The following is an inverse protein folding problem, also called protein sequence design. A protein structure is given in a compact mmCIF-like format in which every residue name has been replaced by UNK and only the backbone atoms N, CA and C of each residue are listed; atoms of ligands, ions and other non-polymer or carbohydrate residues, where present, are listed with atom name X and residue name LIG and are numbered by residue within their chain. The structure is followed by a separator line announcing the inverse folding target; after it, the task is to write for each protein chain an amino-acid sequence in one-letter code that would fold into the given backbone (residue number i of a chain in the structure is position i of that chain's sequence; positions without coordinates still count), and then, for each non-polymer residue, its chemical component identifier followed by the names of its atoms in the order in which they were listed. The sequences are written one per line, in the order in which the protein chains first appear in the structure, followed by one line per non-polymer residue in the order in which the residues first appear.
data_IF_879592740859
#
_entry.id   IF_879592740859
#
_cell.length_a   1.000
_cell.length_b   1.000
_cell.length_c   1.000
_cell.angle_alpha   90.00
_cell.angle_beta   90.00
_cell.angle_gamma   90.00
#
_symmetry.space_group_name_H-M   'P 1'
#
loop_
_entity.id
_entity.type
_entity.pdbx_description
1 polymer ?
#
# COMPACT_ATOMS: atom_id res chain seq x y z
N UNK A 1 -28.24 -24.91 -7.58
CA UNK A 1 -26.45 -24.83 -6.98
C UNK A 1 -27.11 -23.34 -7.08
N UNK A 2 -27.46 -22.60 -7.18
CA UNK A 2 -28.03 -21.56 -7.08
C UNK A 2 -28.13 -20.80 -5.92
N UNK A 3 -28.95 -21.91 -5.02
CA UNK A 3 -29.22 -21.18 -3.29
C UNK A 3 -27.99 -20.98 -2.59
N UNK A 4 -26.46 -21.36 -3.05
CA UNK A 4 -25.31 -21.38 -2.21
C UNK A 4 -25.02 -19.90 -2.91
N UNK A 5 -24.93 -19.71 -4.18
CA UNK A 5 -24.41 -18.17 -4.37
C UNK A 5 -25.21 -17.35 -4.48
N UNK A 6 -26.48 -17.48 -3.89
CA UNK A 6 -27.55 -16.47 -3.46
C UNK A 6 -27.08 -15.88 -1.82
N UNK A 7 -26.60 -17.30 -1.43
CA UNK A 7 -26.44 -16.91 0.57
C UNK A 7 -24.70 -16.38 0.37
N UNK A 8 -23.66 -16.22 -0.61
CA UNK A 8 -22.90 -15.58 -0.31
C UNK A 8 -22.80 -14.24 -0.98
N UNK A 9 -23.95 -14.11 -1.79
CA UNK A 9 -23.77 -12.24 -2.03
C UNK A 9 -24.41 -11.98 -1.33
N UNK A 10 -25.47 -12.28 -0.92
CA UNK A 10 -26.37 -11.23 -0.07
C UNK A 10 -25.37 -10.99 1.17
N UNK A 11 -24.26 -11.75 1.99
CA UNK A 11 -23.63 -11.94 3.12
C UNK A 11 -22.76 -11.03 3.18
N UNK A 12 -22.57 -10.96 1.34
CA UNK A 12 -20.99 -9.30 1.40
C UNK A 12 -21.59 -8.07 1.43
N UNK A 13 -23.23 -8.15 0.61
CA UNK A 13 -24.04 -7.06 0.73
C UNK A 13 -24.68 -6.53 2.05
N UNK A 14 -24.87 -7.69 2.88
CA UNK A 14 -25.21 -7.24 4.33
C UNK A 14 -23.79 -6.65 4.83
N UNK A 15 -22.66 -7.34 4.87
CA UNK A 15 -21.55 -6.94 5.47
C UNK A 15 -21.21 -5.03 4.84
N UNK A 16 -21.15 -5.00 3.99
CA UNK A 16 -20.90 -3.76 2.90
C UNK A 16 -21.55 -2.55 3.35
N UNK A 17 -23.06 -3.10 4.10
CA UNK A 17 -24.13 -2.25 4.69
C UNK A 17 -24.06 -1.78 5.66
N UNK A 18 -23.65 -2.36 6.54
CA UNK A 18 -23.46 -2.57 7.82
C UNK A 18 -22.25 -1.51 8.31
N UNK A 19 -21.20 -2.21 7.51
CA UNK A 19 -19.85 -1.42 7.47
C UNK A 19 -19.79 0.18 7.04
N UNK A 20 -20.94 0.56 6.51
CA UNK A 20 -21.71 1.67 5.85
C UNK A 20 -22.02 2.66 7.25
N UNK A 21 -22.82 1.87 7.83
CA UNK A 21 -23.87 2.07 8.72
C UNK A 21 -22.81 2.69 10.03
N UNK A 22 -21.65 1.59 10.16
CA UNK A 22 -20.93 1.57 11.35
C UNK A 22 -20.06 3.34 11.20
N UNK A 23 -19.86 3.24 9.91
CA UNK A 23 -19.12 5.04 9.62
C UNK A 23 -19.76 5.88 9.83
N UNK A 24 -21.58 5.90 9.11
CA UNK A 24 -21.92 7.09 9.09
C UNK A 24 -22.20 7.22 10.92
N UNK A 25 -22.31 6.55 11.31
CA UNK A 25 -22.87 6.63 12.65
C UNK A 25 -21.40 7.00 13.63
N UNK A 26 -20.30 6.62 13.70
CA UNK A 26 -18.84 7.31 13.89
C UNK A 26 -18.02 7.87 13.02
N UNK A 27 -17.95 9.08 11.98
CA UNK A 27 -17.62 8.98 10.98
C UNK A 27 -15.82 9.46 11.45
N UNK A 28 -16.01 9.97 12.40
CA UNK A 28 -14.64 10.77 13.10
C UNK A 28 -13.34 9.41 13.41
N UNK A 29 -14.03 8.80 14.60
CA UNK A 29 -13.21 7.86 15.28
C UNK A 29 -13.03 6.42 15.09
N UNK A 30 -14.09 6.04 14.34
CA UNK A 30 -15.09 4.82 14.26
C UNK A 30 -15.44 4.28 15.54
N UNK A 31 -15.87 2.83 15.72
CA UNK A 31 -16.43 2.09 16.85
C UNK A 31 -15.07 1.52 17.48
N UNK A 32 -13.86 1.51 17.59
CA UNK A 32 -13.01 1.19 17.55
C UNK A 32 -12.43 -0.27 17.25
N UNK A 33 -10.95 -0.11 17.23
CA UNK A 33 -10.32 -1.76 16.29
C UNK A 33 -10.77 -2.98 16.86
N UNK A 34 -11.10 -3.81 16.04
CA UNK A 34 -11.54 -5.10 16.69
C UNK A 34 -12.83 -5.41 16.31
N UNK A 35 -13.66 -4.04 16.63
CA UNK A 35 -15.22 -3.74 17.17
C UNK A 35 -15.64 -4.00 16.14
N UNK A 36 -15.65 -4.41 14.78
CA UNK A 36 -16.00 -4.40 13.52
C UNK A 36 -17.10 -5.58 13.81
N UNK A 37 -16.63 -6.83 13.93
CA UNK A 37 -17.30 -8.20 13.67
C UNK A 37 -18.06 -8.52 15.31
N UNK A 38 -17.94 -7.78 16.25
CA UNK A 38 -18.59 -7.34 17.81
C UNK A 38 -19.74 -6.76 17.44
N UNK A 39 -19.68 -5.59 16.86
CA UNK A 39 -21.17 -4.88 16.35
C UNK A 39 -21.68 -5.27 15.18
N UNK A 40 -20.92 -5.89 14.37
CA UNK A 40 -21.87 -6.71 13.45
C UNK A 40 -23.47 -7.26 13.28
N UNK A 41 -23.08 -7.73 14.62
CA UNK A 41 -24.09 -8.84 14.76
C UNK A 41 -25.28 -7.75 15.60
N UNK A 42 -24.85 -6.79 16.03
CA UNK A 42 -26.19 -5.46 16.88
C UNK A 42 -26.36 -4.85 15.58
N UNK A 43 -25.42 -4.58 14.74
CA UNK A 43 -25.78 -3.80 13.60
C UNK A 43 -27.25 -4.50 12.63
N UNK A 44 -26.91 -5.82 12.70
CA UNK A 44 -27.42 -6.91 11.60
C UNK A 44 -28.40 -7.25 11.97
N UNK A 45 -28.57 -7.57 12.97
CA UNK A 45 -30.22 -8.07 13.88
C UNK A 45 -30.99 -6.67 14.05
N UNK A 46 -30.44 -5.56 13.94
CA UNK A 46 -31.34 -4.26 14.51
C UNK A 46 -31.96 -3.93 13.13
N UNK A 47 -31.32 -4.36 11.82
CA UNK A 47 -32.02 -3.94 10.47
C UNK A 47 -32.51 -5.66 9.57
N UNK A 48 -32.65 -6.56 10.64
CA UNK A 48 -33.14 -7.96 10.05
C UNK A 48 -32.78 -8.45 8.86
N UNK A 49 -31.38 -8.16 8.64
CA UNK A 49 -30.40 -8.33 6.85
C UNK A 49 -30.14 -9.62 6.79
N UNK A 50 -29.43 -10.04 8.16
CA UNK A 50 -28.82 -11.10 8.48
C UNK A 50 -29.63 -12.57 9.28
N UNK A 51 -30.20 -13.38 8.97
CA UNK A 51 -31.04 -13.97 9.94
C UNK A 51 -29.76 -15.44 10.15
N UNK A 52 -28.94 -15.34 9.75
CA UNK A 52 -27.79 -16.60 10.27
C UNK A 52 -26.71 -16.14 11.33
N UNK A 53 -26.99 -14.98 12.06
CA UNK A 53 -26.52 -15.36 13.75
C UNK A 53 -24.91 -15.41 13.64
N UNK A 54 -24.26 -15.06 12.32
CA UNK A 54 -22.82 -15.82 12.39
C UNK A 54 -22.29 -14.67 12.72
N UNK A 55 -20.87 -13.95 12.76
CA UNK A 55 -19.97 -13.41 13.14
C UNK A 55 -19.13 -13.37 11.49
N UNK A 56 -19.43 -12.69 10.93
CA UNK A 56 -18.50 -12.30 9.66
C UNK A 56 -17.55 -10.74 10.05
N UNK A 57 -16.25 -11.41 9.45
CA UNK A 57 -15.40 -9.76 9.34
C UNK A 57 -16.00 -9.31 7.90
N UNK A 58 -15.51 -8.42 7.54
CA UNK A 58 -16.01 -7.23 6.35
C UNK A 58 -15.22 -8.47 5.41
N UNK A 59 -15.80 -8.40 4.28
CA UNK A 59 -14.90 -8.62 3.26
C UNK A 59 -14.38 -7.67 2.05
N UNK A 60 -14.55 -6.48 2.78
CA UNK A 60 -14.15 -5.30 2.53
C UNK A 60 -13.14 -4.27 3.56
N UNK A 61 -11.57 -4.21 3.10
CA UNK A 61 -10.80 -3.74 3.75
C UNK A 61 -11.36 -2.61 4.41
N UNK A 62 -11.25 -1.51 3.53
CA UNK A 62 -11.20 -0.06 3.16
C UNK A 62 -12.54 0.30 4.08
N UNK A 63 -13.67 -0.17 4.39
CA UNK A 63 -14.74 -0.39 4.86
C UNK A 63 -14.45 -0.85 6.52
N UNK A 64 -13.88 -1.94 6.71
CA UNK A 64 -13.76 -2.44 8.20
C UNK A 64 -12.91 -1.17 8.62
N UNK A 65 -11.70 -0.67 7.75
CA UNK A 65 -10.92 0.36 8.67
C UNK A 65 -11.65 2.04 8.92
N UNK A 66 -12.93 2.05 7.72
CA UNK A 66 -13.92 3.11 7.84
C UNK A 66 -14.87 2.74 9.02
N UNK A 67 -15.06 1.61 9.34
CA UNK A 67 -16.57 1.51 10.50
C UNK A 67 -15.02 1.41 11.68
N UNK A 68 -14.58 0.95 12.03
CA UNK A 68 -13.47 0.67 12.94
C UNK A 68 -12.93 2.26 13.69
N UNK A 69 -12.21 2.88 12.75
CA UNK A 69 -11.25 4.01 12.94
C UNK A 69 -11.60 5.17 12.20
N UNK A 70 -12.75 5.12 11.53
CA UNK A 70 -13.32 6.43 11.15
C UNK A 70 -12.42 7.58 9.68
N UNK A 71 -12.59 8.25 9.33
CA UNK A 71 -11.55 9.40 8.49
C UNK A 71 -10.27 9.20 9.12
N UNK A 72 -10.15 8.63 10.38
CA UNK A 72 -8.71 9.01 10.95
C UNK A 72 -7.47 8.06 10.24
N UNK A 73 -8.39 6.70 10.38
CA UNK A 73 -7.92 5.46 9.79
C UNK A 73 -7.64 5.68 8.23
N UNK A 74 -8.92 5.82 7.80
CA UNK A 74 -8.75 6.49 6.08
C UNK A 74 -7.65 7.11 5.83
N UNK A 75 -7.71 8.21 6.65
CA UNK A 75 -6.39 9.56 6.59
C UNK A 75 -4.98 8.51 6.71
N UNK A 76 -4.62 8.33 7.33
CA UNK A 76 -3.58 7.64 8.06
C UNK A 76 -3.08 5.88 6.52
N UNK A 77 -4.04 5.50 6.48
CA UNK A 77 -3.95 4.84 5.27
C UNK A 77 -3.88 5.38 3.62
N UNK A 78 -4.40 6.78 3.76
CA UNK A 78 -4.24 7.25 2.41
C UNK A 78 -2.97 7.88 2.65
N UNK A 79 -2.62 8.32 3.69
CA UNK A 79 -0.85 8.75 4.58
C UNK A 79 0.04 7.50 3.98
N UNK A 80 0.16 6.44 4.07
CA UNK A 80 1.20 5.18 4.08
C UNK A 80 0.70 5.16 2.16
N UNK A 81 -0.49 4.99 1.72
CA UNK A 81 -0.09 4.46 0.16
C UNK A 81 0.25 5.47 -0.51
N UNK A 82 0.80 6.93 0.04
CA UNK A 82 1.16 7.77 -0.83
C UNK A 82 2.62 7.86 -0.40
N UNK A 83 2.66 7.74 0.70
CA UNK A 83 4.53 7.93 1.03
C UNK A 83 4.90 6.58 0.37
N UNK A 84 4.55 5.59 -0.25
CA UNK A 84 4.85 4.02 -0.98
C UNK A 84 5.24 4.70 -1.85
N UNK A 85 3.95 5.41 -3.09
CA UNK A 85 3.86 5.95 -3.79
C UNK A 85 5.66 6.64 -4.64
N UNK A 86 5.38 7.77 -3.44
CA UNK A 86 6.33 8.82 -3.80
C UNK A 86 7.71 7.93 -3.74
N UNK A 87 8.00 6.70 -2.48
CA UNK A 87 9.08 5.94 -2.30
C UNK A 87 9.85 5.35 -3.54
N UNK A 88 8.33 4.78 -4.33
CA UNK A 88 8.98 3.83 -5.39
C UNK A 88 9.23 4.66 -6.29
N UNK A 89 8.67 6.03 -6.98
CA UNK A 89 8.80 6.88 -7.52
C UNK A 89 10.24 7.36 -7.36
N UNK A 90 10.38 7.87 -6.35
CA UNK A 90 11.83 8.59 -6.32
C UNK A 90 12.84 7.33 -6.62
N UNK A 91 12.55 6.06 -5.90
CA UNK A 91 13.65 5.47 -6.47
C UNK A 91 13.67 5.10 -7.76
N UNK A 92 12.45 5.06 -8.56
CA UNK A 92 12.76 4.91 -10.05
C UNK A 92 13.66 6.12 -10.76
N UNK A 93 13.34 6.81 -10.30
CA UNK A 93 13.88 8.23 -11.76
C UNK A 93 15.41 7.98 -10.92
N UNK A 94 15.49 7.53 -9.57
CA UNK A 94 17.13 7.78 -9.38
C UNK A 94 18.00 6.68 -9.80
N UNK A 95 17.40 5.62 -10.09
CA UNK A 95 17.79 4.60 -10.75
C UNK A 95 17.64 5.02 -12.29
N UNK A 96 16.97 5.26 -13.12
CA UNK A 96 17.05 6.48 -14.12
C UNK A 96 18.28 7.09 -14.48
N UNK A 97 18.79 8.12 -13.59
CA UNK A 97 19.54 8.92 -13.32
C UNK A 97 21.04 8.30 -13.19
N UNK A 98 21.03 7.48 -12.55
CA UNK A 98 21.97 6.62 -12.58
C UNK A 98 22.52 5.74 -13.70
N UNK A 99 21.57 6.01 -14.97
CA UNK A 99 21.85 4.70 -15.70
C UNK A 99 21.89 3.57 -15.50
N UNK A 100 20.73 3.21 -14.44
CA UNK A 100 20.23 1.79 -14.36
C UNK A 100 18.98 1.61 -14.66
N UNK A 101 18.35 1.57 -16.09
CA UNK A 101 17.12 0.96 -16.23
C UNK A 101 16.52 -0.35 -15.40
N UNK A 102 17.74 -1.68 -15.84
CA UNK A 102 17.21 -2.56 -15.62
C UNK A 102 16.23 -2.79 -14.20
N UNK A 103 17.14 -1.20 -13.39
CA UNK A 103 16.61 -1.69 -11.49
C UNK A 103 15.65 -0.46 -11.60
N UNK A 104 15.76 0.54 -12.35
CA UNK A 104 14.10 1.78 -12.30
C UNK A 104 12.80 0.75 -12.94
N UNK A 105 13.37 -0.16 -13.91
CA UNK A 105 12.05 -1.30 -14.10
C UNK A 105 11.40 -2.31 -13.52
N UNK A 106 12.63 -3.29 -12.45
CA UNK A 106 12.45 -3.55 -11.03
C UNK A 106 11.28 -2.63 -10.18
N UNK A 107 11.85 -1.45 -9.93
CA UNK A 107 11.17 -0.59 -8.96
C UNK A 107 9.97 -0.38 -9.41
N UNK A 108 9.66 0.06 -10.95
CA UNK A 108 8.44 0.15 -11.09
C UNK A 108 7.37 -1.34 -11.42
N UNK A 109 7.68 -2.49 -11.67
CA UNK A 109 6.81 -3.89 -11.55
C UNK A 109 6.63 -4.18 -10.33
N UNK A 110 8.19 -3.50 -9.24
CA UNK A 110 7.13 -3.70 -7.49
C UNK A 110 6.02 -2.99 -7.10
N UNK A 111 6.37 -1.43 -8.27
CA UNK A 111 5.31 -0.33 -7.39
C UNK A 111 3.95 -0.84 -8.05
N UNK A 112 3.91 -1.80 -8.97
CA UNK A 112 2.53 -1.96 -9.88
C UNK A 112 2.51 -3.47 -9.12
N UNK A 113 2.86 -4.23 -8.70
CA UNK A 113 3.01 -5.33 -7.16
C UNK A 113 2.23 -5.09 -6.57
N UNK A 114 2.46 -4.24 -5.79
CA UNK A 114 2.62 -3.05 -4.58
C UNK A 114 0.76 -2.57 -4.71
N UNK A 115 0.34 -1.70 -5.97
CA UNK A 115 -0.60 -1.07 -6.50
C UNK A 115 -1.66 -2.55 -6.25
N UNK A 116 -1.68 -3.68 -7.43
CA UNK A 116 -2.16 -4.73 -7.05
C UNK A 116 -2.96 -5.49 -5.81
N UNK A 117 -1.55 -5.52 -4.60
CA UNK A 117 -1.92 -5.72 -3.51
C UNK A 117 -2.91 -5.15 -2.65
N UNK A 118 -3.29 -3.65 -3.15
CA UNK A 118 -4.17 -2.74 -2.80
C UNK A 118 -5.55 -2.83 -3.62
N UNK A 119 -5.81 -3.51 -4.66
CA UNK A 119 -6.54 -3.87 -5.49
C UNK A 119 -7.04 -4.97 -4.73
N UNK A 120 -6.34 -6.07 -4.60
CA UNK A 120 -6.98 -7.28 -4.04
C UNK A 120 -7.85 -7.12 -2.48
N UNK A 121 -6.96 -6.07 -1.66
CA UNK A 121 -7.59 -5.85 -0.54
C UNK A 121 -9.01 -5.24 -0.27
N UNK A 122 -10.07 -4.49 -1.51
CA UNK A 122 -10.55 -4.11 -1.86
C UNK A 122 -12.01 -5.41 -1.49
N UNK A 123 -11.49 -6.90 -1.84
CA UNK A 123 -12.39 -8.13 -1.96
C UNK A 123 -12.38 -8.83 -0.47
N UNK A 124 -10.58 -8.49 0.06
CA UNK A 124 -10.39 -9.51 1.00
C UNK A 124 -10.28 -8.43 2.09
N UNK A 125 -10.60 -9.48 3.52
CA UNK A 125 -10.19 -8.72 4.71
C UNK A 125 -8.92 -8.62 5.13
N UNK A 126 -8.39 -8.12 5.96
CA UNK A 126 -6.78 -8.24 6.29
C UNK A 126 -6.27 -9.60 6.92
N UNK A 127 -5.89 -10.78 6.07
CA UNK A 127 -5.78 -11.93 6.49
C UNK A 127 -4.22 -11.93 7.00
N UNK A 128 -3.77 -11.12 6.51
CA UNK A 128 -2.00 -10.88 6.72
C UNK A 128 -1.24 -10.16 7.03
N UNK A 129 -1.35 -9.01 7.76
CA UNK A 129 -0.50 -7.65 7.88
C UNK A 129 0.89 -7.99 7.84
N UNK A 130 1.34 -8.88 8.09
CA UNK A 130 2.52 -9.49 8.09
C UNK A 130 3.55 -8.63 6.69
N UNK A 131 2.35 -9.63 5.85
CA UNK A 131 2.92 -9.31 4.68
C UNK A 131 2.43 -7.65 3.75
N UNK A 132 2.09 -6.95 4.54
CA UNK A 132 1.86 -5.41 3.87
C UNK A 132 2.99 -4.98 4.73
N UNK A 133 3.36 -5.01 5.95
CA UNK A 133 4.58 -4.26 6.52
C UNK A 133 5.83 -4.79 5.86
N UNK A 134 5.92 -5.79 5.68
CA UNK A 134 7.01 -6.51 4.48
C UNK A 134 7.16 -5.39 3.60
N UNK A 135 6.01 -5.77 2.63
CA UNK A 135 5.73 -4.68 1.41
C UNK A 135 6.45 -2.90 1.23
N UNK A 136 6.03 -2.60 2.67
CA UNK A 136 6.43 -1.53 2.65
C UNK A 136 7.76 -0.95 3.47
N UNK A 137 8.30 -2.34 4.37
CA UNK A 137 9.84 -2.21 4.64
C UNK A 137 10.42 -2.23 3.22
N UNK A 138 10.57 -3.10 2.28
CA UNK A 138 10.71 -3.03 0.90
C UNK A 138 10.87 -1.57 -0.07
N UNK A 139 9.61 -1.01 -0.23
CA UNK A 139 9.16 0.14 -0.80
C UNK A 139 10.49 0.98 -0.61
N UNK A 140 10.29 1.25 1.57
CA UNK A 140 10.53 2.60 1.95
C UNK A 140 12.32 2.76 2.23
N UNK A 141 12.94 1.23 1.68
CA UNK A 141 14.23 1.35 1.51
C UNK A 141 14.61 1.24 -0.05
N UNK A 142 13.93 0.74 -0.68
CA UNK A 142 14.49 1.45 -2.41
C UNK A 142 14.91 2.71 -3.07
N UNK A 143 14.39 3.73 -1.85
CA UNK A 143 15.11 4.81 -2.32
C UNK A 143 16.05 5.74 -1.97
N UNK A 144 16.44 4.73 -0.55
CA UNK A 144 18.30 5.13 0.06
C UNK A 144 18.83 4.13 -0.47
N UNK A 145 18.44 3.10 -1.46
CA UNK A 145 19.68 2.36 -2.63
C UNK A 145 19.66 2.87 -3.73
N UNK A 146 19.02 3.59 -4.52
CA UNK A 146 18.70 4.04 -5.44
C UNK A 146 19.88 5.31 -5.40
N UNK A 147 19.54 6.08 -4.22
CA UNK A 147 20.30 7.35 -3.84
C UNK A 147 22.26 6.75 -3.30
N UNK A 148 22.28 6.11 -2.96
CA UNK A 148 23.35 5.71 -3.43
C UNK A 148 24.22 5.02 -4.18
N UNK A 149 23.16 4.24 -5.23
CA UNK A 149 24.04 3.85 -6.43
C UNK A 149 24.30 5.58 -7.29
N UNK A 150 23.11 6.20 -7.36
CA UNK A 150 23.23 7.71 -8.04
C UNK A 150 24.79 8.04 -7.53
N UNK A 151 24.64 8.15 -6.57
CA UNK A 151 25.80 8.92 -5.67
C UNK A 151 27.21 8.43 -5.91
N UNK A 152 27.35 7.03 -5.92
CA UNK A 152 28.49 6.41 -6.15
C UNK A 152 29.08 6.42 -8.36
N UNK A 153 27.74 6.41 -8.50
CA UNK A 153 28.11 6.90 -10.10
C UNK A 153 28.07 8.22 -10.22
N UNK A 154 27.84 9.61 -9.81
CA UNK A 154 28.39 10.93 -9.61
C UNK A 154 29.64 10.90 -8.98
N UNK A 155 29.96 10.22 -8.41
CA UNK A 155 31.46 10.55 -7.85
C UNK A 155 32.64 9.91 -8.99
N UNK A 156 32.55 8.43 -9.09
CA UNK A 156 33.39 7.82 -10.39
C UNK A 156 33.15 8.71 -11.26
N UNK A 157 32.24 9.39 -12.26
CA UNK A 157 31.91 10.29 -12.94
C UNK A 157 32.93 11.58 -13.15
N UNK A 158 32.93 12.38 -11.77
CA UNK A 158 33.67 13.70 -10.97
C UNK A 158 35.68 12.96 -11.29
N UNK A 159 35.66 11.86 -10.67
CA UNK A 159 37.46 11.54 -10.43
C UNK A 159 37.62 11.14 -11.96
N UNK A 160 37.23 10.04 -12.99
CA UNK A 160 37.10 9.91 -14.23
C UNK A 160 37.51 11.33 -15.01
N UNK A 161 36.70 11.93 -15.28
CA UNK A 161 36.97 13.37 -15.52
C UNK A 161 38.06 14.18 -15.25
N UNK A 162 38.18 14.07 -13.92
CA UNK A 162 39.59 14.69 -13.19
C UNK A 162 40.53 14.31 -13.75
N UNK A 163 40.97 12.98 -13.53
CA UNK A 163 41.94 12.06 -14.37
C UNK A 163 42.17 12.04 -15.59
N UNK A 164 41.38 12.43 -16.23
CA UNK A 164 41.61 12.49 -17.69
C UNK A 164 41.79 14.32 -18.14
N UNK A 165 41.73 15.39 -17.31
CA UNK A 165 42.53 16.77 -17.34
C UNK A 165 44.03 16.34 -17.31
N UNK A 166 43.79 15.55 -15.76
CA UNK A 166 45.46 15.58 -15.54
C UNK A 166 46.45 14.80 -16.30
N UNK A 167 45.90 13.70 -17.12
CA UNK A 167 46.76 13.16 -17.94
C UNK A 167 47.14 13.58 -19.39
N UNK A 168 46.12 14.34 -19.72
CA UNK A 168 45.63 15.57 -20.79
C UNK A 168 47.03 16.59 -20.99
N UNK A 169 47.29 17.49 -19.51
CA UNK A 169 47.76 18.27 -19.10
C UNK A 169 49.52 17.69 -19.32
N UNK A 170 49.49 16.50 -18.71
CA UNK A 170 51.08 16.03 -18.71
C UNK A 170 51.71 15.35 -19.97
N UNK A 171 50.86 15.83 -20.89
CA UNK A 171 50.90 15.23 -22.70
C UNK A 171 51.57 16.33 -23.32
N UNK A 172 51.38 17.54 -22.99
CA UNK A 172 51.26 18.85 -23.46
C UNK A 172 52.53 19.32 -23.13
N UNK A 173 52.73 19.30 -22.07
CA UNK A 173 54.16 19.48 -21.30
C UNK A 173 55.34 18.83 -21.64
N UNK A 174 55.47 17.76 -22.68
CA UNK A 174 56.78 16.89 -22.95
C UNK A 174 57.13 17.46 -24.90
#
# INVERSE_FOLDING_TARGET
QDAYQEVSFRGRLSENTVGWLMFTDHPLIGVGLENYKTNYLHYSEDLGIDVRREERGAHNMYLEIAAETGLMGLFAMGLIMWVLYRAVRSAEADFERAGMPDYANLVFAFGVGLLGFFAVAIVKHMAHPRYFWMLCGIALSMPYVAKQELQARLMDNSRSVTNAVRSGVRQHDK
#
